data_IF_259350296297
#
_entry.id   IF_259350296297
#
_cell.length_a   1.000
_cell.length_b   1.000
_cell.length_c   1.000
_cell.angle_alpha   90.00
_cell.angle_beta   90.00
_cell.angle_gamma   90.00
#
_symmetry.space_group_name_H-M   'P 1'
#
loop_
_entity.id
_entity.type
_entity.pdbx_description
1 polymer ?
#
# COMPACT_ATOMS: atom_id res chain seq x y z
N UNK A 1 -37.71 -70.04 24.77
CA UNK A 1 -36.61 -69.39 24.29
C UNK A 1 -36.65 -68.45 23.80
N UNK A 2 -37.75 -67.78 23.28
CA UNK A 2 -37.94 -67.19 22.21
C UNK A 2 -38.24 -65.71 22.52
N UNK A 3 -38.52 -65.01 23.19
CA UNK A 3 -38.66 -64.35 24.19
C UNK A 3 -37.34 -63.26 23.95
N UNK A 4 -36.45 -63.69 24.38
CA UNK A 4 -35.14 -62.71 23.92
C UNK A 4 -34.19 -62.50 22.93
N UNK A 5 -34.51 -62.92 21.52
CA UNK A 5 -34.50 -63.08 20.08
C UNK A 5 -35.07 -61.38 19.65
N UNK A 6 -36.33 -61.57 20.20
CA UNK A 6 -36.81 -59.93 20.09
C UNK A 6 -36.78 -58.76 20.27
N UNK A 7 -36.39 -59.24 21.78
CA UNK A 7 -35.54 -58.10 22.75
C UNK A 7 -34.82 -57.04 22.02
N UNK A 8 -33.37 -57.77 21.90
CA UNK A 8 -31.70 -57.36 21.14
C UNK A 8 -32.76 -57.24 19.44
N UNK A 9 -33.33 -57.42 18.99
CA UNK A 9 -33.22 -57.04 16.95
C UNK A 9 -34.19 -55.60 17.51
N UNK A 10 -34.83 -55.22 18.50
CA UNK A 10 -35.98 -53.94 18.58
C UNK A 10 -34.53 -52.96 19.35
N UNK A 11 -34.04 -53.66 20.11
CA UNK A 11 -32.78 -52.86 20.74
C UNK A 11 -31.80 -52.03 19.64
N UNK A 12 -31.54 -53.01 19.05
CA UNK A 12 -30.24 -52.96 17.79
C UNK A 12 -30.87 -51.86 17.15
N UNK A 13 -32.43 -51.85 16.60
CA UNK A 13 -32.84 -50.94 15.62
C UNK A 13 -33.16 -49.68 15.74
N UNK A 14 -33.26 -49.54 17.70
CA UNK A 14 -33.36 -48.77 17.95
C UNK A 14 -32.49 -47.56 17.76
N UNK A 15 -31.03 -47.95 17.78
CA UNK A 15 -29.57 -47.82 18.30
C UNK A 15 -28.93 -47.00 16.91
N UNK A 16 -29.54 -47.72 16.14
CA UNK A 16 -29.35 -47.66 14.42
C UNK A 16 -29.62 -46.35 13.76
N UNK A 17 -31.22 -46.19 14.38
CA UNK A 17 -31.92 -45.12 13.83
C UNK A 17 -31.33 -44.22 14.65
N UNK A 18 -30.92 -43.53 16.13
CA UNK A 18 -30.86 -43.21 17.07
C UNK A 18 -29.03 -42.27 16.00
N UNK A 19 -28.58 -43.03 15.98
CA UNK A 19 -26.87 -43.35 15.33
C UNK A 19 -26.88 -42.39 13.60
N UNK A 20 -28.48 -42.70 12.62
CA UNK A 20 -28.35 -42.37 11.69
C UNK A 20 -29.17 -41.02 11.41
N UNK A 21 -30.00 -40.33 12.63
CA UNK A 21 -30.30 -39.33 12.90
C UNK A 21 -29.13 -38.31 13.60
N UNK A 22 -28.83 -38.82 13.97
CA UNK A 22 -27.80 -37.93 14.48
C UNK A 22 -26.26 -38.08 13.86
N UNK A 23 -26.04 -38.78 12.56
CA UNK A 23 -25.17 -38.92 11.41
C UNK A 23 -25.93 -37.54 10.82
N UNK A 24 -26.81 -37.41 10.58
CA UNK A 24 -27.68 -36.60 9.43
C UNK A 24 -27.43 -35.30 9.98
N UNK A 25 -27.81 -34.72 11.09
CA UNK A 25 -27.65 -33.61 12.31
C UNK A 25 -25.93 -33.43 12.35
N UNK A 26 -25.01 -34.29 11.96
CA UNK A 26 -23.27 -33.74 12.05
C UNK A 26 -23.51 -33.10 10.39
N UNK A 27 -24.47 -33.81 9.49
CA UNK A 27 -23.88 -33.32 7.72
C UNK A 27 -24.30 -32.05 8.25
N UNK A 28 -25.64 -31.87 8.73
CA UNK A 28 -26.44 -30.76 7.91
C UNK A 28 -25.88 -29.09 9.05
N UNK A 29 -25.08 -29.47 9.91
CA UNK A 29 -24.08 -29.07 10.60
C UNK A 29 -22.45 -28.58 9.96
N UNK A 30 -21.78 -29.74 9.51
CA UNK A 30 -20.82 -29.18 8.91
C UNK A 30 -20.84 -28.52 7.45
N UNK A 31 -22.29 -28.63 6.85
CA UNK A 31 -22.72 -27.62 5.59
C UNK A 31 -23.13 -26.26 6.06
N UNK A 32 -23.19 -25.73 7.31
CA UNK A 32 -23.43 -24.76 7.50
C UNK A 32 -22.18 -23.76 7.91
N UNK A 33 -21.53 -24.86 8.53
CA UNK A 33 -19.97 -24.24 9.26
C UNK A 33 -19.23 -23.91 8.69
N UNK A 34 -18.71 -25.13 7.16
CA UNK A 34 -17.61 -24.76 6.15
C UNK A 34 -17.62 -23.40 5.62
N UNK A 35 -19.15 -22.99 5.23
CA UNK A 35 -19.07 -21.77 4.52
C UNK A 35 -18.78 -20.61 5.42
N UNK A 36 -18.61 -20.74 6.77
CA UNK A 36 -18.45 -19.68 7.39
C UNK A 36 -17.19 -19.86 7.43
N UNK A 37 -16.53 -20.71 8.16
CA UNK A 37 -14.83 -20.57 7.51
C UNK A 37 -14.33 -19.87 6.72
N UNK A 38 -14.96 -20.38 5.48
CA UNK A 38 -14.41 -20.11 4.39
C UNK A 38 -14.34 -18.06 3.82
N UNK A 39 -15.35 -17.64 4.67
CA UNK A 39 -15.75 -16.36 4.62
C UNK A 39 -14.76 -15.37 5.85
N UNK A 40 -14.92 -16.47 7.05
CA UNK A 40 -13.74 -15.69 8.21
C UNK A 40 -12.43 -15.96 7.37
N UNK A 41 -11.75 -16.48 6.80
CA UNK A 41 -10.52 -16.89 5.91
C UNK A 41 -10.15 -15.52 5.24
N UNK A 42 -11.64 -15.08 4.62
CA UNK A 42 -11.32 -14.32 3.47
C UNK A 42 -11.13 -12.90 4.08
N UNK A 43 -11.81 -12.85 5.48
CA UNK A 43 -12.51 -11.35 5.85
C UNK A 43 -10.58 -11.39 6.73
N UNK A 44 -10.16 -12.11 7.16
CA UNK A 44 -8.49 -12.31 7.99
C UNK A 44 -7.51 -11.97 6.48
N UNK A 45 -7.62 -12.53 5.20
CA UNK A 45 -7.00 -12.23 4.45
C UNK A 45 -7.05 -10.74 3.50
N UNK A 46 -8.52 -10.21 3.65
CA UNK A 46 -8.59 -8.80 3.33
C UNK A 46 -8.19 -7.97 4.30
N UNK A 47 -8.55 -8.02 5.50
CA UNK A 47 -8.15 -7.45 6.71
C UNK A 47 -6.70 -7.35 6.82
N UNK A 48 -5.86 -8.19 6.25
CA UNK A 48 -4.35 -8.17 6.28
C UNK A 48 -3.65 -7.24 4.79
N UNK A 49 -4.79 -7.24 3.90
CA UNK A 49 -4.41 -6.89 2.58
C UNK A 49 -4.52 -5.02 3.09
N UNK A 50 -5.77 -4.42 3.34
CA UNK A 50 -5.70 -3.30 3.98
C UNK A 50 -4.51 -2.96 4.92
N UNK A 51 -4.41 -3.79 6.12
CA UNK A 51 -3.42 -3.35 7.26
C UNK A 51 -2.36 -2.91 6.00
N UNK A 52 -1.77 -4.08 5.39
CA UNK A 52 -0.13 -3.65 4.75
C UNK A 52 -0.60 -2.16 3.46
N UNK A 53 -1.61 -2.27 3.07
CA UNK A 53 -1.68 -1.34 2.51
C UNK A 53 -1.62 -0.09 3.62
N UNK A 54 -2.21 0.38 4.53
CA UNK A 54 -2.17 1.30 5.59
C UNK A 54 -0.66 1.63 6.00
N UNK A 55 0.10 0.49 6.34
CA UNK A 55 1.48 0.65 6.87
C UNK A 55 2.32 1.25 5.57
N UNK A 56 1.90 0.49 4.46
CA UNK A 56 3.01 1.13 3.27
C UNK A 56 2.42 2.89 3.24
N UNK A 57 1.61 3.18 3.51
CA UNK A 57 1.08 4.70 3.33
C UNK A 57 0.97 5.73 4.51
N UNK A 58 1.78 4.47 5.70
CA UNK A 58 2.13 5.10 6.84
C UNK A 58 3.51 6.26 7.28
N UNK A 59 4.33 6.47 5.40
CA UNK A 59 5.25 6.97 5.65
C UNK A 59 4.82 8.78 5.50
N UNK A 60 3.77 8.69 5.78
CA UNK A 60 3.37 10.29 5.47
C UNK A 60 3.57 10.53 7.64
N UNK A 61 4.45 10.63 8.33
CA UNK A 61 4.37 11.43 8.84
C UNK A 61 3.12 12.37 9.39
N UNK A 62 2.21 12.42 10.27
CA UNK A 62 1.14 13.46 10.61
C UNK A 62 2.14 14.77 11.11
N UNK A 63 3.26 14.83 9.90
CA UNK A 63 3.53 16.48 10.17
C UNK A 63 2.44 17.59 10.27
N UNK A 64 2.78 18.21 10.95
CA UNK A 64 1.07 18.86 10.75
C UNK A 64 1.76 19.84 9.62
N UNK A 65 0.79 20.43 9.12
CA UNK A 65 0.52 21.15 7.59
C UNK A 65 1.86 22.26 7.29
N UNK A 66 1.67 23.11 8.82
CA UNK A 66 2.71 24.24 9.03
C UNK A 66 4.37 23.48 8.50
N UNK A 67 4.58 22.35 9.04
CA UNK A 67 5.56 21.98 8.80
C UNK A 67 6.41 21.42 7.51
N UNK A 68 5.00 21.26 6.71
CA UNK A 68 5.05 20.67 5.31
C UNK A 68 5.32 21.77 4.54
N UNK A 69 5.01 23.13 4.94
CA UNK A 69 4.85 24.35 3.41
C UNK A 69 6.19 25.10 3.63
N UNK A 70 6.52 24.94 2.59
CA UNK A 70 7.81 25.36 2.42
C UNK A 70 7.78 26.89 1.57
N UNK A 71 8.68 27.92 1.87
CA UNK A 71 8.23 29.49 1.76
C UNK A 71 9.67 29.38 -0.15
N UNK A 72 9.32 30.78 -0.80
CA UNK A 72 10.36 30.51 -1.62
C UNK A 72 12.02 31.00 -1.27
N UNK A 73 12.20 31.14 0.09
CA UNK A 73 13.60 31.26 0.61
C UNK A 73 14.08 29.95 0.80
N UNK A 74 13.08 28.80 1.86
CA UNK A 74 13.41 27.47 1.99
C UNK A 74 13.58 26.71 0.89
N UNK A 75 13.06 26.92 -0.36
CA UNK A 75 13.02 26.23 -1.56
C UNK A 75 14.28 26.59 -1.92
N UNK A 76 14.68 27.74 -2.34
CA UNK A 76 15.73 28.47 -2.96
C UNK A 76 17.34 27.85 -2.19
N UNK A 77 16.78 27.80 -0.75
CA UNK A 77 18.23 26.85 0.41
C UNK A 77 17.92 25.36 0.20
N UNK A 78 17.12 24.62 -0.21
CA UNK A 78 17.45 23.58 -0.39
C UNK A 78 17.96 23.24 -2.27
N UNK A 79 17.25 23.40 -2.88
CA UNK A 79 18.09 23.63 -3.88
C UNK A 79 19.43 23.86 -4.55
N UNK A 80 20.23 25.00 -3.09
CA UNK A 80 21.07 25.79 -3.30
C UNK A 80 21.21 26.26 -5.16
N UNK A 81 20.34 26.83 -5.09
CA UNK A 81 20.44 27.77 -6.38
C UNK A 81 20.84 29.52 -6.23
N UNK A 82 21.23 29.83 -6.94
CA UNK A 82 20.94 31.42 -7.24
C UNK A 82 20.21 32.13 -7.89
N UNK A 83 19.62 33.90 -7.61
CA UNK A 83 18.40 34.01 -7.71
C UNK A 83 17.93 34.06 -9.31
N UNK A 84 18.86 34.30 -10.14
CA UNK A 84 18.43 34.05 -11.56
C UNK A 84 18.10 32.46 -12.19
N UNK A 85 18.88 31.48 -11.12
CA UNK A 85 18.56 30.25 -11.83
C UNK A 85 17.14 29.95 -10.98
N UNK A 86 17.14 30.34 -9.94
CA UNK A 86 16.05 30.04 -8.79
C UNK A 86 14.77 30.51 -10.06
N UNK A 87 14.65 31.59 -10.65
CA UNK A 87 13.74 31.86 -10.78
C UNK A 87 12.93 31.07 -12.48
N UNK A 88 13.71 30.42 -13.13
CA UNK A 88 14.06 29.28 -14.15
C UNK A 88 13.40 27.81 -13.53
N UNK A 89 14.15 27.74 -12.80
CA UNK A 89 13.20 26.13 -12.23
C UNK A 89 12.06 26.50 -11.44
N UNK A 90 11.84 27.59 -10.92
CA UNK A 90 10.72 28.10 -10.05
C UNK A 90 9.63 27.34 -10.58
N UNK A 91 9.39 27.06 -12.14
CA UNK A 91 8.05 27.01 -12.95
C UNK A 91 8.07 25.34 -12.69
N UNK A 92 8.68 24.78 -12.15
CA UNK A 92 8.62 22.90 -12.53
C UNK A 92 7.96 22.42 -11.11
N UNK A 93 8.03 23.70 -9.45
CA UNK A 93 7.06 23.17 -8.52
C UNK A 93 6.31 23.49 -8.54
N UNK A 94 5.08 22.76 -8.13
CA UNK A 94 4.08 23.72 -8.26
C UNK A 94 3.39 24.60 -7.06
N UNK A 95 3.17 25.64 -7.11
CA UNK A 95 2.88 26.61 -6.19
C UNK A 95 1.58 27.29 -5.85
N UNK A 96 1.35 27.23 -4.47
CA UNK A 96 0.14 27.58 -3.89
C UNK A 96 0.08 28.97 -3.18
N UNK A 97 -0.67 29.62 -3.96
CA UNK A 97 -0.81 31.03 -3.22
C UNK A 97 -1.80 31.52 -1.99
N UNK A 98 -1.21 31.48 -0.95
CA UNK A 98 -1.89 32.12 0.16
C UNK A 98 -1.68 33.62 0.42
N UNK A 99 -1.43 34.21 -0.32
CA UNK A 99 -0.89 35.58 0.18
C UNK A 99 0.68 36.03 0.12
N UNK A 100 1.51 34.90 0.43
CA UNK A 100 2.66 34.28 -0.25
C UNK A 100 2.89 33.16 -1.10
N UNK A 101 3.58 33.04 -2.06
CA UNK A 101 3.85 31.95 -2.39
C UNK A 101 4.53 30.68 -1.58
N UNK A 102 3.42 29.16 -1.69
CA UNK A 102 4.10 28.26 -0.69
C UNK A 102 4.26 27.05 -2.00
N UNK A 103 5.04 26.38 -1.40
CA UNK A 103 5.26 24.57 -1.95
C UNK A 103 5.22 23.60 -0.81
N UNK A 104 4.75 22.47 -1.24
CA UNK A 104 4.77 21.04 -0.28
C UNK A 104 5.70 20.79 -0.06
N UNK A 105 6.52 20.63 1.08
CA UNK A 105 7.61 19.49 0.64
C UNK A 105 8.08 18.44 0.43
N UNK A 106 6.59 17.15 0.11
CA UNK A 106 6.73 15.92 -0.27
C UNK A 106 6.45 16.16 -2.19
N UNK A 107 5.92 17.38 -2.82
CA UNK A 107 5.96 17.53 -4.01
C UNK A 107 7.19 18.21 -4.46
N UNK A 108 7.84 18.86 -3.70
CA UNK A 108 9.20 19.75 -4.01
C UNK A 108 10.27 18.33 -4.16
N UNK A 109 10.26 17.17 -3.04
CA UNK A 109 10.96 15.99 -3.24
C UNK A 109 10.34 15.27 -3.93
N UNK A 110 9.61 14.69 -4.98
CA UNK A 110 9.22 14.41 -5.86
C UNK A 110 9.73 14.86 -6.98
N UNK A 111 9.63 15.88 -7.63
CA UNK A 111 10.35 16.87 -8.59
C UNK A 111 11.70 17.00 -7.95
N UNK A 112 12.30 16.70 -7.42
CA UNK A 112 14.12 16.40 -7.45
C UNK A 112 14.04 15.34 -7.69
N UNK A 113 13.44 14.51 -7.11
CA UNK A 113 14.05 12.93 -7.44
C UNK A 113 13.81 12.83 -8.91
N UNK A 114 12.90 13.25 -9.34
CA UNK A 114 12.14 13.20 -11.15
C UNK A 114 13.98 13.74 -11.98
N UNK A 115 14.09 14.46 -11.51
CA UNK A 115 14.86 15.50 -12.06
C UNK A 115 16.57 15.39 -11.74
N UNK A 116 16.73 14.69 -10.71
CA UNK A 116 18.40 14.34 -10.28
C UNK A 116 18.63 13.17 -11.01
N UNK A 117 18.33 12.11 -12.03
CA UNK A 117 18.45 11.32 -12.63
C UNK A 117 19.73 11.37 -13.71
N UNK A 118 19.72 12.73 -14.13
CA UNK A 118 21.02 13.46 -15.09
C UNK A 118 21.72 14.21 -14.38
N UNK A 119 22.89 13.68 -13.89
CA UNK A 119 24.08 14.09 -14.83
C UNK A 119 25.37 12.98 -14.91
N UNK A 120 24.73 12.34 -15.84
CA UNK A 120 25.96 11.83 -16.46
C UNK A 120 26.84 12.87 -17.51
N UNK A 121 27.58 12.78 -17.17
CA UNK A 121 28.86 13.76 -17.05
C UNK A 121 28.90 13.85 -18.64
N UNK A 122 28.44 14.95 -19.27
CA UNK A 122 28.80 15.04 -20.74
C UNK A 122 30.37 15.01 -21.17
N UNK A 123 31.15 14.59 -21.95
CA UNK A 123 32.04 14.13 -21.74
C UNK A 123 33.05 15.45 -22.89
N UNK A 124 33.73 15.96 -22.14
CA UNK A 124 34.86 17.16 -22.58
C UNK A 124 34.97 17.21 -24.15
N UNK A 125 34.24 16.97 -25.12
CA UNK A 125 34.46 17.04 -25.91
C UNK A 125 35.50 18.13 -26.37
N UNK A 126 36.78 18.00 -26.07
CA UNK A 126 38.11 19.06 -26.52
C UNK A 126 38.14 18.42 -28.37
N UNK A 127 37.81 20.11 -28.93
CA UNK A 127 38.03 20.36 -30.07
C UNK A 127 37.92 21.38 -30.08
N UNK A 128 38.95 22.50 -30.59
CA UNK A 128 38.89 23.33 -31.20
C UNK A 128 40.61 22.88 -32.04
N UNK A 129 40.44 22.79 -33.07
CA UNK A 129 41.67 23.11 -34.03
C UNK A 129 41.17 23.81 -35.16
N UNK A 130 42.54 24.64 -35.71
CA UNK A 130 42.85 25.65 -36.72
C UNK A 130 43.03 26.82 -36.02
N UNK A 131 44.21 27.61 -37.16
CA UNK A 131 45.37 27.27 -37.75
C UNK A 131 45.24 28.64 -38.78
N UNK A 132 46.08 29.55 -38.25
CA UNK A 132 47.36 30.33 -39.46
C UNK A 132 46.35 31.78 -40.07
N UNK A 133 47.44 32.84 -40.51
CA UNK A 133 48.79 32.77 -40.85
C UNK A 133 49.90 34.08 -40.06
N UNK A 134 50.56 34.51 -40.43
CA UNK A 134 51.31 35.03 -41.20
C UNK A 134 53.42 34.63 -40.93
#
# INVERSE_FOLDING_TARGET
>A
METKLNNTHAQTHEKYVEQCSAKKLTEELIEIITPLWDRMDQLIETTKEISLLMMQNQNHEDLNLSQRLIDNHDLKKMLKLGNTTFFEKKALFRTYNLGKDYYLQDEVLEVIKMHEVIPAKSPKSSSRNRNVPE
#
